data_IF_866544763349
#
_entry.id   IF_866544763349
#
_cell.length_a   1.000
_cell.length_b   1.000
_cell.length_c   1.000
_cell.angle_alpha   90.00
_cell.angle_beta   90.00
_cell.angle_gamma   90.00
#
_symmetry.space_group_name_H-M   'P 1'
#
loop_
_entity.id
_entity.type
_entity.pdbx_description
1 polymer ?
#
# COMPACT_ATOMS: atom_id res chain seq x y z
N UNK A 1 -13.92 24.99 3.83
CA UNK A 1 -13.44 23.71 3.03
C UNK A 1 -12.25 24.09 2.67
N UNK A 2 -10.87 23.75 3.17
CA UNK A 2 -9.87 23.34 2.58
C UNK A 2 -9.47 22.60 1.61
N UNK A 3 -8.65 23.39 0.48
CA UNK A 3 -8.35 22.53 -0.56
C UNK A 3 -7.43 21.53 -0.33
N UNK A 4 -7.74 20.06 -0.20
CA UNK A 4 -6.68 19.29 0.55
C UNK A 4 -5.60 19.03 -0.90
N UNK A 5 -4.68 18.98 -0.63
CA UNK A 5 -4.26 18.75 -1.97
C UNK A 5 -3.61 17.24 -2.31
N UNK A 6 -3.73 16.79 -3.39
CA UNK A 6 -3.98 14.89 -3.60
C UNK A 6 -2.17 14.70 -2.96
N UNK A 7 -2.58 13.83 -2.66
CA UNK A 7 -1.27 12.93 -1.83
C UNK A 7 -1.58 11.36 -2.85
N UNK A 8 -0.25 11.16 -3.10
CA UNK A 8 0.31 9.28 -3.42
C UNK A 8 0.25 8.71 -2.67
N UNK A 9 -0.35 8.20 -2.66
CA UNK A 9 -0.77 6.32 -2.05
C UNK A 9 0.02 5.33 -2.40
N UNK A 10 0.84 5.16 -1.71
CA UNK A 10 1.48 3.46 -2.19
C UNK A 10 0.85 2.62 -1.26
N UNK A 11 0.21 1.18 -1.85
CA UNK A 11 -0.03 -0.03 -1.27
C UNK A 11 0.17 -0.96 -1.79
N UNK A 12 1.31 -2.05 -0.94
CA UNK A 12 1.63 -3.40 -1.28
C UNK A 12 0.69 -4.55 -1.05
N UNK A 13 -0.41 -4.51 -0.84
CA UNK A 13 -1.69 -5.80 -0.37
C UNK A 13 -1.79 -5.97 -1.48
N UNK A 14 -2.20 -7.16 -1.42
CA UNK A 14 -2.24 -8.27 -2.83
C UNK A 14 -3.72 -7.51 -3.54
N UNK A 15 -4.90 -7.12 -2.74
CA UNK A 15 -6.03 -6.94 -2.89
C UNK A 15 -6.59 -5.16 -2.92
N UNK A 16 -5.45 -4.81 -2.53
CA UNK A 16 -5.34 -3.36 -1.89
C UNK A 16 -5.99 -2.91 -0.65
N UNK A 17 -6.23 -2.01 -0.24
CA UNK A 17 -7.04 -1.16 0.79
C UNK A 17 -7.95 0.01 1.02
N UNK A 18 -9.04 -0.31 1.21
CA UNK A 18 -10.41 0.42 1.91
C UNK A 18 -9.43 1.58 2.95
N UNK A 19 -9.04 3.09 2.14
CA UNK A 19 -9.41 4.00 3.24
C UNK A 19 -10.69 4.62 3.61
N UNK A 20 -11.12 4.52 4.49
CA UNK A 20 -12.66 4.88 5.26
C UNK A 20 -12.10 5.88 6.25
N UNK A 21 -12.63 7.34 6.15
CA UNK A 21 -13.05 8.19 7.15
C UNK A 21 -14.32 8.74 7.11
N UNK A 22 -15.59 8.71 8.10
CA UNK A 22 -16.78 8.90 7.91
C UNK A 22 -17.64 8.73 6.54
N UNK A 23 -17.93 9.40 5.46
CA UNK A 23 -18.68 9.02 4.29
C UNK A 23 -17.65 8.79 3.05
N UNK A 24 -16.49 9.21 3.60
CA UNK A 24 -15.15 9.27 2.66
C UNK A 24 -14.68 8.05 2.57
N UNK A 25 -14.70 7.57 1.75
CA UNK A 25 -14.83 6.24 0.89
C UNK A 25 -13.48 6.23 -0.29
N UNK A 26 -12.04 5.75 -0.19
CA UNK A 26 -11.05 5.59 -1.59
C UNK A 26 -10.69 4.04 -1.41
N UNK A 27 -10.52 3.62 -2.56
CA UNK A 27 -9.95 2.34 -2.47
C UNK A 27 -8.89 2.22 -3.31
N UNK A 28 -7.71 1.81 -2.30
CA UNK A 28 -5.98 1.76 -2.75
C UNK A 28 -5.98 0.91 -3.83
N UNK A 29 -5.05 1.27 -4.97
CA UNK A 29 -4.60 -0.20 -6.02
C UNK A 29 -3.56 -1.02 -5.22
N UNK A 30 -4.01 -2.22 -5.15
CA UNK A 30 -2.84 -2.93 -4.87
C UNK A 30 -1.96 -3.85 -5.42
N UNK A 31 -1.17 -4.90 -5.06
CA UNK A 31 -0.11 -5.53 -6.02
C UNK A 31 -1.12 -6.05 -7.16
N UNK A 32 -2.15 -6.49 -7.13
CA UNK A 32 -2.61 -7.18 -8.99
C UNK A 32 -3.60 -5.96 -9.18
N UNK A 33 -2.84 -4.38 -9.40
CA UNK A 33 -3.11 -3.83 -10.18
C UNK A 33 -2.65 -3.73 -11.23
N UNK A 34 -2.76 -3.51 -12.81
CA UNK A 34 -2.55 -3.28 -13.97
C UNK A 34 -0.93 -2.60 -13.91
N UNK A 35 -0.65 -1.43 -12.98
CA UNK A 35 0.36 -0.71 -13.25
C UNK A 35 0.88 -0.90 -11.76
N UNK A 36 1.93 -1.60 -11.07
CA UNK A 36 2.13 -1.42 -9.76
C UNK A 36 4.05 -1.29 -9.90
N UNK A 37 4.53 -0.47 -8.87
CA UNK A 37 5.75 -0.19 -9.39
C UNK A 37 6.47 -0.65 -7.99
N UNK A 38 7.52 -1.59 -7.81
CA UNK A 38 8.36 -2.35 -6.49
C UNK A 38 7.20 -3.18 -6.12
N UNK A 39 6.11 -3.80 -6.22
CA UNK A 39 5.11 -4.38 -5.73
C UNK A 39 4.17 -3.46 -5.12
N UNK A 40 4.02 -2.13 -5.28
CA UNK A 40 3.05 -1.05 -4.88
C UNK A 40 1.88 -0.90 -5.92
N UNK A 41 0.89 -1.08 -5.68
CA UNK A 41 0.19 0.04 -6.25
C UNK A 41 -0.50 1.87 -6.06
N UNK A 42 -0.18 2.11 -6.59
CA UNK A 42 -0.11 3.66 -6.51
C UNK A 42 -1.90 4.38 -6.97
N UNK A 43 -2.32 5.26 -5.97
CA UNK A 43 -3.53 5.48 -6.06
C UNK A 43 -3.69 7.14 -4.83
N UNK A 44 -4.06 7.86 -6.38
CA UNK A 44 -4.18 9.37 -5.47
C UNK A 44 -5.22 9.85 -4.81
N UNK A 45 -4.99 10.03 -3.69
CA UNK A 45 -6.02 10.27 -2.29
C UNK A 45 -5.56 11.94 -2.03
N UNK A 46 -7.36 12.56 -1.33
CA UNK A 46 -6.95 13.56 -0.60
C UNK A 46 -6.14 13.68 0.47
N UNK A 47 -5.18 14.49 0.71
CA UNK A 47 -4.52 14.36 2.25
C UNK A 47 -4.64 14.32 2.94
N UNK A 48 -5.96 15.14 3.98
CA UNK A 48 -7.02 15.05 5.02
C UNK A 48 -7.06 13.76 5.14
N UNK A 49 -7.81 13.09 4.22
CA UNK A 49 -8.34 11.63 4.18
C UNK A 49 -7.28 10.66 4.54
N UNK A 50 -6.01 10.75 3.78
CA UNK A 50 -4.81 10.01 4.08
C UNK A 50 -4.59 10.02 5.50
N UNK A 51 -4.06 11.57 6.17
CA UNK A 51 -4.04 12.30 7.20
C UNK A 51 -4.56 11.02 8.29
N UNK A 52 -5.80 11.56 8.64
CA UNK A 52 -7.32 10.96 9.56
C UNK A 52 -7.35 9.55 9.32
N UNK A 53 -6.89 8.99 8.52
CA UNK A 53 -6.93 7.67 8.85
C UNK A 53 -5.21 6.78 9.48
N UNK A 54 -4.18 7.26 8.71
CA UNK A 54 -2.79 7.01 9.07
C UNK A 54 -2.63 7.58 10.61
N UNK A 55 -3.41 8.16 11.16
CA UNK A 55 -3.26 8.87 12.43
C UNK A 55 -4.16 7.17 13.11
N UNK A 56 -4.96 7.22 12.95
CA UNK A 56 -6.13 6.13 13.20
C UNK A 56 -5.69 4.58 13.63
N UNK A 57 -4.56 4.51 11.84
CA UNK A 57 -3.77 3.25 11.56
C UNK A 57 -2.36 2.72 11.88
N UNK A 58 -1.50 4.49 12.66
CA UNK A 58 -0.43 4.38 12.87
C UNK A 58 0.26 3.13 13.47
N UNK A 59 -0.79 2.66 14.45
CA UNK A 59 -0.03 1.35 15.22
C UNK A 59 -0.12 0.17 14.34
N UNK A 60 -1.06 0.20 13.12
CA UNK A 60 -1.34 -1.11 12.48
C UNK A 60 0.56 -1.69 11.31
N UNK A 61 0.55 -2.68 11.48
CA UNK A 61 1.88 -3.79 10.66
C UNK A 61 1.79 -2.84 8.95
N UNK A 62 0.63 -2.42 8.77
CA UNK A 62 0.54 -1.56 7.24
C UNK A 62 1.12 -0.18 7.00
N UNK A 63 1.30 0.42 8.53
CA UNK A 63 2.12 1.75 8.35
C UNK A 63 3.09 1.34 9.14
N UNK A 64 3.50 0.42 10.02
CA UNK A 64 4.80 0.24 10.50
C UNK A 64 5.83 -0.44 9.83
N UNK A 65 5.22 -1.33 9.32
CA UNK A 65 5.90 -2.26 7.93
C UNK A 65 6.32 -0.95 6.88
N UNK A 66 5.99 0.02 6.54
CA UNK A 66 5.56 0.45 5.30
C UNK A 66 5.12 -0.45 4.17
N UNK A 67 4.22 -1.22 4.49
CA UNK A 67 3.29 -1.66 3.26
C UNK A 67 2.12 -0.67 2.78
N UNK A 68 1.76 0.09 3.16
CA UNK A 68 1.00 1.28 3.17
C UNK A 68 1.92 2.95 3.49
N UNK A 69 1.94 3.60 2.35
CA UNK A 69 2.50 5.15 2.51
C UNK A 69 2.27 5.88 1.69
N UNK A 70 2.39 7.36 2.20
CA UNK A 70 2.04 8.37 1.31
C UNK A 70 3.23 9.32 0.95
N UNK A 71 2.96 10.03 -0.51
CA UNK A 71 4.47 10.88 -0.65
C UNK A 71 3.12 12.19 -1.50
N UNK A 72 4.13 13.55 -1.51
CA UNK A 72 3.28 14.05 -1.98
C UNK A 72 3.02 14.46 -3.02
N UNK A 73 3.90 13.94 -4.14
CA UNK A 73 3.85 13.55 -5.55
C UNK A 73 4.02 12.61 -6.12
N UNK A 74 3.28 12.31 -7.10
CA UNK A 74 3.49 10.15 -7.56
C UNK A 74 5.59 9.92 -7.86
N UNK A 75 5.98 11.10 -8.61
CA UNK A 75 7.56 10.32 -8.90
C UNK A 75 8.17 9.76 -7.19
N UNK A 76 7.80 11.11 -6.23
CA UNK A 76 8.23 10.58 -4.68
C UNK A 76 7.74 9.40 -4.63
N UNK A 77 6.60 9.03 -4.30
CA UNK A 77 6.31 7.77 -4.31
C UNK A 77 6.82 6.81 -5.36
N UNK A 78 7.35 6.89 -6.69
CA UNK A 78 7.42 5.92 -7.36
C UNK A 78 9.37 5.41 -7.03
N UNK A 79 9.90 6.68 -6.87
CA UNK A 79 10.68 6.38 -5.62
C UNK A 79 10.42 5.56 -4.60
N UNK A 80 9.90 6.23 -3.69
CA UNK A 80 9.83 5.00 -2.22
C UNK A 80 9.67 3.89 -2.86
N UNK A 81 8.57 3.63 -3.31
CA UNK A 81 8.25 1.96 -4.06
C UNK A 81 9.20 1.43 -4.49
N UNK A 82 10.26 1.89 -5.54
CA UNK A 82 11.40 1.31 -6.10
C UNK A 82 11.82 0.62 -4.60
N UNK A 83 12.80 1.61 -4.18
CA UNK A 83 13.68 1.77 -2.55
C UNK A 83 13.34 -0.06 -1.81
N UNK A 84 11.59 0.21 -1.83
CA UNK A 84 11.01 -0.82 -0.68
C UNK A 84 10.59 -2.06 -1.47
N UNK A 85 11.34 -2.48 -2.84
CA UNK A 85 10.47 -3.24 -3.24
C UNK A 85 10.66 -4.63 -2.66
N UNK A 86 11.81 -5.03 -1.44
CA UNK A 86 11.86 -6.00 -0.49
C UNK A 86 11.14 -5.77 0.50
N UNK A 87 10.57 -4.69 0.47
CA UNK A 87 9.27 -5.27 1.77
C UNK A 87 8.52 -5.86 1.93
N UNK A 88 8.62 -7.14 2.61
CA UNK A 88 7.50 -8.07 2.32
C UNK A 88 6.27 -7.77 3.51
N UNK A 89 5.40 -8.28 2.66
CA UNK A 89 4.27 -8.43 3.08
C UNK A 89 3.66 -9.94 3.83
N UNK A 90 3.85 -10.58 3.75
CA UNK A 90 3.69 -12.11 3.97
C UNK A 90 2.46 -12.55 3.47
N UNK A 91 2.06 -11.91 2.34
CA UNK A 91 0.80 -12.38 1.45
C UNK A 91 1.76 -12.67 0.40
N UNK A 92 2.98 -12.85 0.00
CA UNK A 92 3.50 -12.76 -1.21
C UNK A 92 2.68 -14.40 -1.97
N UNK A 93 3.21 -14.78 -2.97
CA UNK A 93 3.53 -16.22 -3.65
C UNK A 93 4.19 -17.10 -2.83
N UNK A 94 4.03 -18.21 -2.60
CA UNK A 94 4.59 -18.57 -2.00
C UNK A 94 5.49 -19.52 -3.68
N UNK A 95 6.72 -19.75 -2.93
CA UNK A 95 7.60 -20.27 -4.02
C UNK A 95 8.06 -21.48 -3.91
N UNK A 96 7.71 -22.02 -4.80
CA UNK A 96 7.14 -23.71 -5.18
C UNK A 96 8.25 -24.80 -4.70
N UNK A 97 9.55 -24.33 -5.09
CA UNK A 97 10.88 -24.75 -4.73
C UNK A 97 11.44 -24.41 -3.74
N UNK A 98 11.13 -23.75 -2.84
CA UNK A 98 11.12 -23.49 -1.38
C UNK A 98 10.22 -23.64 -0.32
N UNK A 99 9.56 -25.14 0.25
CA UNK A 99 9.02 -25.75 1.04
C UNK A 99 8.51 -25.06 2.53
N UNK A 100 8.89 -23.97 2.82
CA UNK A 100 8.69 -22.98 3.50
C UNK A 100 7.01 -22.09 3.91
N UNK A 101 6.59 -23.84 3.83
CA UNK A 101 4.79 -23.49 4.14
C UNK A 101 4.16 -24.62 4.38
N UNK A 102 5.18 -26.06 4.92
CA UNK A 102 4.15 -27.30 5.18
C UNK A 102 3.38 -28.13 4.33
N UNK A 103 3.66 -27.29 2.96
CA UNK A 103 3.03 -27.65 1.25
C UNK A 103 4.33 -28.53 0.15
N UNK A 104 3.81 -30.13 0.39
CA UNK A 104 4.68 -30.51 -0.59
C UNK A 104 4.61 -30.25 -2.01
N UNK A 105 4.80 -30.68 -2.73
CA UNK A 105 4.83 -30.72 -4.44
C UNK A 105 4.26 -32.30 -4.64
N UNK A 106 2.65 -31.96 -4.90
CA UNK A 106 1.79 -32.90 -5.36
C UNK A 106 2.84 -34.14 -6.30
#
# INVERSE_FOLDING_TARGET
MTIANPVTVGCKLPNGLVLRSGEHKVVLSGANSSRVIGGYGLTSVPSDLWEDWAKRHADTPFIKKRIVFAQATPAKAEGQAKEQEGVRTGLEPLDPDNEKGGISKL
#
